data_IF_947873987429
#
_entry.id   IF_947873987429
#
_cell.length_a   1.000
_cell.length_b   1.000
_cell.length_c   1.000
_cell.angle_alpha   90.00
_cell.angle_beta   90.00
_cell.angle_gamma   90.00
#
_symmetry.space_group_name_H-M   'P 1'
#
loop_
_entity.id
_entity.type
_entity.pdbx_description
1 polymer ?
#
# COMPACT_ATOMS: atom_id res chain seq x y z
N UNK A 1 -5.95 2.33 25.47
CA UNK A 1 -5.06 3.03 24.13
C UNK A 1 -5.32 1.76 23.15
N UNK A 2 -6.37 2.54 21.79
CA UNK A 2 -6.35 1.69 20.94
C UNK A 2 -5.52 0.74 20.10
N UNK A 3 -5.11 -0.26 19.76
CA UNK A 3 -4.56 -1.58 19.27
C UNK A 3 -5.05 -1.46 18.32
N UNK A 4 -4.27 -0.76 17.48
CA UNK A 4 -4.20 -1.28 15.71
C UNK A 4 -3.76 -2.82 15.21
N UNK A 5 -4.91 -3.64 15.36
CA UNK A 5 -4.31 -4.84 14.56
C UNK A 5 -5.26 -5.07 13.29
N UNK A 6 -4.33 -6.65 12.60
CA UNK A 6 -4.46 -6.89 11.37
C UNK A 6 -3.94 -8.37 11.30
N UNK A 7 -4.30 -8.87 9.85
CA UNK A 7 -3.18 -10.06 9.51
C UNK A 7 -4.31 -10.37 7.97
N UNK A 8 -3.48 -11.88 7.60
CA UNK A 8 -3.79 -12.32 6.24
C UNK A 8 -5.13 -12.84 6.33
N UNK A 9 -5.35 -13.35 5.06
CA UNK A 9 -6.85 -14.01 4.89
C UNK A 9 -7.02 -15.43 5.74
N UNK A 10 -5.64 -16.23 5.99
CA UNK A 10 -5.78 -17.20 6.32
C UNK A 10 -5.43 -17.31 8.04
N UNK A 11 -5.37 -15.92 8.39
CA UNK A 11 -4.84 -15.56 9.72
C UNK A 11 -3.45 -16.12 10.29
N UNK A 12 -3.00 -17.01 9.86
CA UNK A 12 -1.32 -17.07 10.04
C UNK A 12 -0.17 -15.77 10.44
N UNK A 13 -0.44 -14.96 9.59
CA UNK A 13 0.25 -13.36 9.90
C UNK A 13 -0.80 -12.91 10.41
N UNK A 14 -0.06 -12.59 11.38
CA UNK A 14 -1.05 -10.79 12.36
C UNK A 14 -0.30 -10.03 12.96
N UNK A 15 -0.43 -8.64 13.31
CA UNK A 15 0.45 -8.13 13.21
C UNK A 15 -0.65 -6.79 14.00
N UNK A 16 0.39 -5.89 14.81
CA UNK A 16 0.34 -4.84 15.81
C UNK A 16 0.58 -3.52 14.92
N UNK A 17 -0.04 -2.46 15.45
CA UNK A 17 0.63 -1.26 14.88
C UNK A 17 0.47 -0.55 16.27
N UNK A 18 1.61 0.04 16.99
CA UNK A 18 1.79 0.57 17.89
C UNK A 18 1.34 2.68 17.95
N UNK A 19 1.14 2.96 16.85
CA UNK A 19 0.58 4.08 16.68
C UNK A 19 -0.54 3.88 15.35
N UNK A 20 -1.62 5.11 15.48
CA UNK A 20 -2.44 5.15 14.30
C UNK A 20 -1.87 5.13 12.97
N UNK A 21 -2.31 4.28 12.04
CA UNK A 21 -2.33 4.89 10.27
C UNK A 21 -2.81 6.04 10.50
N UNK A 22 -2.09 6.20 9.04
CA UNK A 22 -2.17 7.58 8.82
C UNK A 22 -2.10 7.91 6.59
N UNK A 23 -2.27 9.23 6.32
CA UNK A 23 -1.80 9.63 5.19
C UNK A 23 -2.75 8.14 4.42
N UNK A 24 -4.01 7.63 4.23
CA UNK A 24 -4.67 6.48 3.46
C UNK A 24 -5.17 6.85 2.47
N UNK A 25 -4.73 6.18 1.36
CA UNK A 25 -5.09 6.46 -0.21
C UNK A 25 -5.55 5.11 -0.77
N UNK A 26 -6.21 5.28 -2.39
CA UNK A 26 -6.19 4.78 -3.29
C UNK A 26 -4.86 4.70 -4.47
N UNK A 27 -4.29 3.99 -4.81
CA UNK A 27 -3.32 3.78 -5.94
C UNK A 27 -3.88 3.25 -7.02
N UNK A 28 -3.96 3.65 -8.49
CA UNK A 28 -4.01 3.31 -9.49
C UNK A 28 -3.25 2.72 -10.16
N UNK A 29 -2.08 2.82 -9.68
CA UNK A 29 -1.43 2.43 -10.58
C UNK A 29 -1.08 0.81 -11.00
N UNK A 30 -0.44 0.58 -12.52
CA UNK A 30 -0.71 -1.04 -12.87
C UNK A 30 0.24 -2.20 -12.00
N UNK A 31 1.11 -1.63 -11.46
CA UNK A 31 1.53 -2.63 -10.24
C UNK A 31 0.86 -2.42 -9.18
N UNK A 32 0.10 -1.80 -8.43
CA UNK A 32 -1.05 -1.73 -7.57
C UNK A 32 -2.14 -2.84 -8.08
N UNK A 33 -2.25 -2.56 -8.93
CA UNK A 33 -3.35 -3.52 -9.93
C UNK A 33 -3.08 -5.09 -9.79
N UNK A 34 -1.62 -5.32 -10.61
CA UNK A 34 -1.48 -6.65 -10.86
C UNK A 34 -1.33 -7.04 -9.49
N UNK A 35 -0.79 -6.78 -8.33
CA UNK A 35 -0.01 -7.08 -7.48
C UNK A 35 -1.66 -7.49 -6.51
N UNK A 36 -2.48 -6.62 -6.27
CA UNK A 36 -3.72 -7.01 -5.37
C UNK A 36 -5.22 -7.53 -6.29
N UNK A 37 -4.88 -7.51 -7.59
CA UNK A 37 -5.90 -8.46 -8.30
C UNK A 37 -7.13 -7.69 -8.54
N UNK A 38 -6.94 -6.72 -8.23
CA UNK A 38 -8.44 -5.37 -8.15
C UNK A 38 -7.67 -4.37 -9.19
N UNK A 39 -8.55 -3.08 -9.32
CA UNK A 39 -9.11 -1.89 -9.70
C UNK A 39 -8.20 -0.92 -9.42
N UNK A 40 -7.71 -1.09 -8.15
CA UNK A 40 -6.94 0.01 -7.39
C UNK A 40 -6.81 -0.99 -6.20
N UNK A 41 -5.80 -0.24 -5.25
CA UNK A 41 -5.38 -0.91 -4.33
C UNK A 41 -5.17 0.59 -2.75
N UNK A 42 -5.52 0.05 -1.51
CA UNK A 42 -5.77 1.39 -0.71
C UNK A 42 -4.67 0.81 0.56
N UNK A 43 -4.18 1.76 0.30
CA UNK A 43 -2.93 1.70 1.61
C UNK A 43 -3.26 2.85 2.69
N UNK A 44 -2.67 2.32 3.78
CA UNK A 44 -2.17 3.81 4.83
C UNK A 44 -1.09 3.48 5.54
N UNK A 45 -0.63 4.61 5.35
CA UNK A 45 1.13 4.63 5.77
C UNK A 45 1.38 4.98 7.17
N UNK A 46 2.14 3.42 7.72
CA UNK A 46 2.63 3.05 9.15
C UNK A 46 4.38 3.87 9.03
N UNK A 47 4.32 4.24 10.21
CA UNK A 47 6.04 4.11 10.77
C UNK A 47 6.45 2.58 10.64
N UNK A 48 7.41 2.36 10.40
CA UNK A 48 8.23 1.03 10.35
C UNK A 48 8.01 0.34 11.57
N UNK A 49 8.77 1.73 12.72
CA UNK A 49 9.15 1.40 13.87
C UNK A 49 7.72 0.73 14.63
N UNK A 50 6.62 1.19 14.18
CA UNK A 50 5.71 0.38 14.99
C UNK A 50 4.62 -0.45 14.64
N UNK A 51 5.11 -1.06 13.23
CA UNK A 51 4.67 -2.20 12.97
C UNK A 51 5.71 -3.35 13.57
N UNK A 52 4.40 -4.26 13.79
CA UNK A 52 4.82 -6.07 14.86
C UNK A 52 4.73 -7.02 14.23
N UNK A 53 4.93 -7.79 13.90
CA UNK A 53 4.39 -9.18 13.54
C UNK A 53 4.20 -9.77 14.64
N UNK A 54 2.83 -10.14 15.02
CA UNK A 54 2.74 -11.26 16.16
C UNK A 54 2.51 -12.32 16.06
N UNK A 55 2.51 -13.11 14.81
CA UNK A 55 2.45 -14.11 14.21
C UNK A 55 2.77 -14.54 12.95
N UNK A 56 3.36 -15.70 12.46
CA UNK A 56 3.54 -15.62 10.77
C UNK A 56 4.41 -14.98 10.35
N UNK A 57 5.58 -14.32 10.97
CA UNK A 57 7.10 -13.70 10.60
C UNK A 57 7.42 -14.40 9.11
N UNK A 58 7.53 -15.63 9.43
CA UNK A 58 8.27 -16.86 8.70
C UNK A 58 7.92 -17.42 7.69
N UNK A 59 6.70 -16.72 7.54
CA UNK A 59 5.49 -17.10 6.14
C UNK A 59 5.42 -15.38 5.38
N UNK A 60 5.97 -14.42 5.78
CA UNK A 60 5.84 -12.96 4.98
C UNK A 60 7.04 -13.69 4.05
N UNK A 61 6.41 -12.85 2.88
CA UNK A 61 7.58 -13.15 1.21
C UNK A 61 7.39 -11.57 0.71
N UNK A 62 8.63 -11.47 0.30
CA UNK A 62 8.72 -10.21 -0.45
C UNK A 62 8.87 -10.34 -1.96
N UNK A 63 8.74 -9.41 -2.24
CA UNK A 63 9.08 -9.31 -4.10
C UNK A 63 9.78 -7.84 -4.35
N UNK A 64 10.41 -7.57 -5.40
CA UNK A 64 10.97 -6.61 -6.04
C UNK A 64 9.83 -6.45 -7.03
N UNK A 65 9.29 -5.43 -6.75
CA UNK A 65 7.74 -4.98 -7.64
C UNK A 65 8.05 -3.49 -8.61
N UNK A 66 9.29 -2.84 -8.23
CA UNK A 66 9.67 -1.65 -8.79
C UNK A 66 11.22 -1.52 -8.98
N UNK A 67 11.58 -0.37 -9.44
CA UNK A 67 13.24 0.00 -9.17
C UNK A 67 13.25 0.51 -7.35
N UNK A 68 12.19 1.22 -6.67
CA UNK A 68 12.21 1.50 -5.90
C UNK A 68 11.31 1.09 -4.67
N UNK A 69 10.83 -0.15 -5.09
CA UNK A 69 9.40 -0.49 -4.35
C UNK A 69 9.56 -2.01 -4.48
N UNK A 70 8.75 -2.88 -3.35
CA UNK A 70 9.18 -3.99 -2.48
C UNK A 70 7.98 -3.91 -1.59
N UNK A 71 6.86 -5.47 -2.46
CA UNK A 71 6.09 -5.68 -1.89
C UNK A 71 5.92 -7.02 -1.16
N UNK A 72 5.30 -7.28 0.32
CA UNK A 72 4.98 -8.10 0.66
C UNK A 72 4.20 -9.01 1.10
N UNK A 73 3.90 -10.33 1.41
CA UNK A 73 2.73 -10.95 1.30
C UNK A 73 2.37 -11.86 1.95
N UNK A 74 1.91 -12.62 2.28
CA UNK A 74 1.45 -13.78 3.37
C UNK A 74 1.89 -14.65 2.22
N UNK A 75 2.90 -15.62 2.20
CA UNK A 75 3.43 -16.56 1.37
C UNK A 75 2.44 -17.92 1.77
N UNK A 76 1.61 -18.20 2.78
CA UNK A 76 0.84 -19.27 2.61
C UNK A 76 -0.42 -19.05 1.74
N UNK A 77 -0.95 -17.88 1.73
CA UNK A 77 -2.37 -17.52 1.35
C UNK A 77 -2.26 -15.85 0.35
N UNK A 78 -1.35 -16.13 -0.09
CA UNK A 78 -1.23 -14.85 -0.80
C UNK A 78 -1.88 -12.98 -0.76
N UNK A 79 -2.18 -13.08 0.68
CA UNK A 79 -3.01 -11.17 0.82
C UNK A 79 -1.61 -10.60 0.99
N UNK A 80 -1.47 -9.50 0.22
CA UNK A 80 -0.89 -8.33 0.55
C UNK A 80 -0.82 -7.63 1.82
N UNK A 81 0.28 -7.94 2.64
CA UNK A 81 0.59 -7.04 3.71
C UNK A 81 1.05 -5.25 3.56
N UNK A 82 1.95 -5.21 3.07
CA UNK A 82 2.48 -3.92 2.76
C UNK A 82 3.65 -3.47 1.78
N UNK A 83 3.72 -2.41 1.32
CA UNK A 83 4.65 -1.74 0.16
C UNK A 83 5.86 -1.04 0.95
N UNK A 84 6.80 -1.52 0.55
CA UNK A 84 8.14 -0.55 1.14
C UNK A 84 8.68 0.36 -0.13
N UNK A 85 9.49 2.00 -0.14
CA UNK A 85 9.56 2.60 -0.94
C UNK A 85 11.08 2.93 -0.25
N UNK A 86 12.13 3.01 -1.17
CA UNK A 86 13.33 3.09 -0.75
C UNK A 86 13.69 4.69 -0.62
N UNK A 87 13.00 5.72 -0.90
CA UNK A 87 12.80 6.84 -0.74
C UNK A 87 12.26 7.35 0.97
N UNK A 88 11.32 5.85 1.31
CA UNK A 88 10.66 6.34 2.33
C UNK A 88 10.93 5.38 3.43
N UNK A 89 12.38 5.53 3.87
CA UNK A 89 12.55 4.16 4.95
C UNK A 89 12.14 4.06 6.13
N UNK A 90 11.82 5.05 6.45
CA UNK A 90 11.01 5.47 7.92
C UNK A 90 9.49 4.55 8.19
N UNK A 91 8.78 4.34 6.64
CA UNK A 91 7.51 4.25 7.03
C UNK A 91 7.09 2.47 5.84
N UNK A 92 6.15 2.32 5.87
CA UNK A 92 5.47 1.16 5.28
C UNK A 92 4.15 1.44 4.50
N UNK A 93 3.69 1.41 3.81
CA UNK A 93 2.56 1.29 3.24
C UNK A 93 1.47 0.13 3.71
N UNK A 94 1.28 -0.33 4.41
CA UNK A 94 0.07 -0.83 4.54
C UNK A 94 -1.64 -1.07 4.26
N UNK A 95 -1.52 -2.30 3.44
CA UNK A 95 -3.07 -2.52 3.21
C UNK A 95 -4.33 -2.54 3.96
N UNK A 96 -4.86 -1.12 3.82
CA UNK A 96 -5.65 -0.90 4.91
C UNK A 96 -6.48 -1.79 5.14
N UNK A 97 -7.17 -2.49 3.69
CA UNK A 97 -8.42 -3.27 4.46
C UNK A 97 -7.87 -4.60 4.92
N UNK A 98 -6.40 -4.79 5.26
CA UNK A 98 -5.77 -5.98 6.41
C UNK A 98 -6.02 -5.90 7.67
N UNK A 99 -6.47 -4.72 8.32
CA UNK A 99 -6.71 -3.97 9.29
C UNK A 99 -7.95 -4.71 9.54
N UNK A 100 -7.93 -5.28 10.94
CA UNK A 100 -9.06 -5.75 11.58
C UNK A 100 -10.79 -4.77 11.62
N UNK A 101 -10.25 -3.32 11.67
CA UNK A 101 -11.13 -2.10 11.59
C UNK A 101 -10.78 -1.54 10.38
N UNK A 102 -10.99 -1.66 9.23
CA UNK A 102 -10.80 -1.62 8.37
C UNK A 102 -11.00 0.31 7.75
N UNK A 103 -13.19 -0.05 8.36
CA UNK A 103 -13.54 1.12 8.19
C UNK A 103 -12.69 2.93 9.15
N UNK A 104 -12.05 2.55 9.94
CA UNK A 104 -11.75 3.38 10.97
C UNK A 104 -10.30 3.84 10.09
N UNK A 105 -10.42 3.44 9.27
CA UNK A 105 -9.25 4.40 8.36
C UNK A 105 -9.40 4.46 6.50
N UNK A 106 -10.27 5.64 6.49
CA UNK A 106 -11.01 5.82 4.80
C UNK A 106 -9.87 6.52 4.04
N UNK A 107 -9.74 6.06 3.15
CA UNK A 107 -9.07 6.50 2.44
C UNK A 107 -9.34 8.20 1.71
N UNK A 108 -8.33 8.90 1.46
CA UNK A 108 -8.59 10.40 1.37
C UNK A 108 -7.92 11.09 0.40
N UNK A 109 -7.92 9.98 -0.88
CA UNK A 109 -7.46 10.34 -2.10
C UNK A 109 -7.07 9.38 -3.02
N UNK A 110 -7.02 9.63 -4.00
CA UNK A 110 -6.52 8.86 -5.23
C UNK A 110 -5.47 9.61 -5.64
N UNK A 111 -4.26 8.48 -6.17
CA UNK A 111 -2.71 8.80 -6.91
C UNK A 111 -2.95 7.75 -8.29
N UNK A 112 -2.07 7.98 -8.92
CA UNK A 112 -1.93 7.33 -10.14
C UNK A 112 -3.09 7.04 -11.22
N UNK A 113 -3.82 8.33 -11.24
CA UNK A 113 -5.24 8.20 -11.60
C UNK A 113 -5.35 8.47 -12.87
N UNK A 114 -3.95 8.83 -13.83
CA UNK A 114 -3.75 8.43 -14.94
C UNK A 114 -3.69 7.38 -15.45
N UNK A 115 -3.57 5.54 -14.34
CA UNK A 115 -3.28 5.17 -14.75
C UNK A 115 -4.42 3.86 -14.66
N UNK A 116 -5.74 4.31 -14.15
CA UNK A 116 -6.99 3.85 -13.86
C UNK A 116 -7.79 3.16 -14.95
N UNK A 117 -8.19 1.98 -14.30
CA UNK A 117 -9.10 1.19 -15.09
C UNK A 117 -10.43 1.80 -15.80
N UNK A 118 -10.64 1.80 -16.80
CA UNK A 118 -11.53 2.96 -17.33
C UNK A 118 -12.96 2.74 -17.07
N UNK A 119 -13.19 1.00 -16.97
CA UNK A 119 -14.45 0.65 -16.43
C UNK A 119 -14.76 0.50 -14.87
N UNK A 120 -13.02 0.99 -14.01
CA UNK A 120 -13.73 1.43 -13.11
C UNK A 120 -13.96 2.99 -12.27
N UNK A 121 -15.41 3.54 -11.77
CA UNK A 121 -15.44 4.86 -11.52
C UNK A 121 -15.68 4.97 -10.36
N UNK A 122 -14.82 4.90 -9.16
CA UNK A 122 -15.18 5.52 -8.06
C UNK A 122 -16.10 6.84 -7.89
N UNK A 123 -17.27 6.99 -7.33
CA UNK A 123 -18.22 7.67 -7.31
C UNK A 123 -18.17 8.53 -6.42
N UNK A 124 -16.54 9.14 -5.57
CA UNK A 124 -16.39 9.71 -4.12
C UNK A 124 -15.95 11.07 -4.75
N UNK A 125 -15.76 12.63 -3.86
CA UNK A 125 -15.32 13.75 -4.30
C UNK A 125 -13.87 13.62 -3.92
N UNK A 126 -13.41 12.46 -3.43
CA UNK A 126 -11.64 12.68 -3.32
C UNK A 126 -11.00 13.18 -4.31
N UNK A 127 -9.96 14.22 -3.59
CA UNK A 127 -8.96 14.61 -4.69
C UNK A 127 -8.09 13.15 -5.56
N UNK A 128 -8.40 13.81 -6.65
CA UNK A 128 -7.18 12.78 -7.93
C UNK A 128 -5.97 13.16 -7.93
N UNK A 129 -5.04 12.63 -8.01
CA UNK A 129 -3.58 12.93 -8.33
C UNK A 129 -3.04 12.26 -9.70
N UNK A 130 -2.72 12.90 -10.67
CA UNK A 130 -2.12 11.84 -11.97
C UNK A 130 -1.11 10.93 -12.01
N UNK A 131 -0.44 11.66 -11.15
CA UNK A 131 1.11 10.42 -10.63
C UNK A 131 1.11 10.49 -8.50
N UNK A 132 1.68 10.55 -8.16
CA UNK A 132 1.90 11.05 -6.33
C UNK A 132 1.39 12.47 -6.26
N UNK A 133 0.48 12.98 -4.91
CA UNK A 133 0.47 13.78 -4.56
C UNK A 133 2.02 14.64 -4.24
N UNK A 134 2.05 16.10 -4.22
CA UNK A 134 2.60 17.06 -4.44
C UNK A 134 3.06 17.15 -2.79
N UNK A 135 2.30 16.51 -1.82
CA UNK A 135 3.17 16.61 -0.35
C UNK A 135 3.10 15.10 0.44
N UNK A 136 3.60 14.52 -0.79
CA UNK A 136 3.49 13.12 -0.15
C UNK A 136 5.12 13.09 0.70
N UNK A 137 4.97 12.61 2.11
CA UNK A 137 5.64 12.26 2.94
C UNK A 137 6.92 11.58 2.59
N UNK A 138 8.17 11.96 2.48
CA UNK A 138 9.09 11.41 1.89
C UNK A 138 9.69 11.67 1.03
N UNK A 139 9.09 12.64 0.11
CA UNK A 139 9.52 13.43 -1.35
C UNK A 139 10.16 14.48 -0.71
N UNK A 140 10.64 14.95 0.40
CA UNK A 140 11.54 16.07 0.26
C UNK A 140 12.12 16.51 -0.67
N UNK A 141 11.59 16.92 -2.34
CA UNK A 141 12.42 17.50 -3.44
C UNK A 141 13.04 16.60 -4.23
N UNK A 142 13.02 15.36 -3.92
CA UNK A 142 13.01 14.29 -5.13
C UNK A 142 11.86 13.27 -5.24
N UNK A 143 11.97 13.90 -6.58
CA UNK A 143 10.54 13.12 -7.26
C UNK A 143 11.43 11.70 -7.20
N UNK A 144 10.48 10.77 -6.83
CA UNK A 144 10.87 9.03 -7.30
C UNK A 144 11.36 9.27 -8.90
N UNK A 145 12.08 8.73 -9.42
CA UNK A 145 12.63 8.37 -10.51
C UNK A 145 11.16 7.83 -11.59
N UNK A 146 10.96 8.59 -12.52
CA UNK A 146 9.97 8.20 -13.73
C UNK A 146 10.14 6.53 -13.92
N UNK A 147 9.03 5.64 -12.69
CA UNK A 147 10.07 4.27 -13.24
C UNK A 147 7.93 3.58 -14.13
N UNK A 148 8.37 3.61 -15.38
CA UNK A 148 7.47 3.17 -16.46
C UNK A 148 6.87 1.81 -15.74
N UNK A 149 7.72 0.91 -15.60
CA UNK A 149 6.87 -0.36 -14.61
C UNK A 149 5.85 -0.18 -14.11
N UNK A 150 6.09 1.55 -13.20
CA UNK A 150 5.03 1.21 -11.88
C UNK A 150 3.21 1.78 -12.79
N UNK A 151 3.54 2.16 -13.84
CA UNK A 151 1.82 2.78 -14.86
C UNK A 151 1.97 2.12 -16.04
N UNK A 152 3.16 1.44 -16.59
CA UNK A 152 2.74 0.17 -17.56
C UNK A 152 2.69 -1.43 -17.61
N UNK A 153 2.57 -1.17 -16.03
CA UNK A 153 2.41 -3.05 -16.20
C UNK A 153 4.15 -3.41 -16.72
N UNK A 154 4.64 -4.50 -16.09
CA UNK A 154 5.73 -5.41 -17.06
C UNK A 154 5.42 -5.19 -18.62
N UNK A 155 6.16 -4.36 -19.27
CA UNK A 155 5.75 -4.81 -21.00
C UNK A 155 6.94 -5.99 -20.89
N UNK A 156 6.42 -7.56 -20.83
CA UNK A 156 7.00 -8.68 -21.43
C UNK A 156 7.28 -7.97 -22.54
#
# INVERSE_FOLDING_TARGET
MATWTGGCLCGAVRYELASAPFDAGWCHCRTCQLSSGAPAQAFACVKRADWVVTSGADLIRSVRSSSFGQRSFCGRCGTPLFVTVDHQPETLDCSAVTLDEPDSVPPEYHIFWASKIAWFNPGDDLPRHERFRPNTIGLSGTEPPDDSSLTGGAKS
#
